data_IF_531034714479
#
_entry.id   IF_531034714479
#
_cell.length_a   1.000
_cell.length_b   1.000
_cell.length_c   1.000
_cell.angle_alpha   90.00
_cell.angle_beta   90.00
_cell.angle_gamma   90.00
#
_symmetry.space_group_name_H-M   'P 1'
#
loop_
_entity.id
_entity.type
_entity.pdbx_description
1 polymer ?
#
# COMPACT_ATOMS: atom_id res chain seq x y z
N UNK A 1 -51.10 -38.62 -16.61
CA UNK A 1 -50.23 -38.90 -17.53
C UNK A 1 -49.94 -37.66 -18.23
N UNK A 2 -48.34 -36.76 -18.42
CA UNK A 2 -47.35 -37.22 -18.20
C UNK A 2 -46.14 -36.13 -18.11
N UNK A 3 -45.50 -36.73 -16.81
CA UNK A 3 -44.35 -36.21 -16.63
C UNK A 3 -43.41 -35.82 -17.99
N UNK A 4 -42.56 -34.96 -17.87
CA UNK A 4 -40.64 -34.63 -18.14
C UNK A 4 -40.64 -33.01 -18.77
N UNK A 5 -39.59 -32.58 -18.14
CA UNK A 5 -38.50 -31.51 -18.66
C UNK A 5 -39.05 -30.28 -17.78
N UNK A 6 -38.73 -30.17 -17.19
CA UNK A 6 -38.10 -28.43 -16.04
C UNK A 6 -36.23 -28.62 -15.78
N UNK A 7 -35.46 -29.28 -17.00
CA UNK A 7 -34.39 -29.07 -16.90
C UNK A 7 -33.78 -28.92 -17.58
N UNK A 8 -33.27 -27.64 -17.76
CA UNK A 8 -32.14 -27.13 -18.61
C UNK A 8 -31.69 -25.76 -18.79
N UNK A 9 -32.36 -24.65 -17.65
CA UNK A 9 -32.12 -23.52 -17.69
C UNK A 9 -31.24 -22.89 -16.86
N UNK A 10 -31.19 -23.64 -15.22
CA UNK A 10 -30.58 -23.34 -14.03
C UNK A 10 -28.98 -23.97 -14.60
N UNK A 11 -28.59 -24.96 -14.83
CA UNK A 11 -27.64 -25.53 -14.55
C UNK A 11 -26.44 -24.79 -16.07
N UNK A 12 -27.31 -24.16 -17.01
CA UNK A 12 -26.56 -23.43 -18.11
C UNK A 12 -26.14 -22.15 -17.61
N UNK A 13 -26.93 -21.76 -16.74
CA UNK A 13 -26.72 -20.21 -15.87
C UNK A 13 -25.70 -20.26 -15.11
N UNK A 14 -25.62 -21.50 -14.26
CA UNK A 14 -24.66 -21.53 -12.96
C UNK A 14 -23.16 -21.91 -13.90
N UNK A 15 -22.87 -22.90 -14.89
CA UNK A 15 -21.89 -23.11 -14.79
C UNK A 15 -21.33 -21.83 -16.55
N UNK A 16 -21.94 -20.74 -17.36
CA UNK A 16 -21.86 -19.42 -17.47
C UNK A 16 -21.50 -18.83 -16.71
N UNK A 17 -21.88 -18.64 -15.36
CA UNK A 17 -21.83 -17.41 -14.09
C UNK A 17 -20.16 -17.92 -13.81
N UNK A 18 -20.27 -19.44 -13.58
CA UNK A 18 -18.90 -20.12 -13.18
C UNK A 18 -17.38 -19.93 -14.05
N UNK A 19 -18.17 -20.10 -15.66
CA UNK A 19 -16.95 -20.32 -16.24
C UNK A 19 -16.20 -18.40 -16.48
N UNK A 20 -17.57 -17.91 -16.72
CA UNK A 20 -17.11 -16.40 -16.66
C UNK A 20 -16.13 -15.98 -15.35
N UNK A 21 -16.59 -16.23 -14.37
CA UNK A 21 -15.85 -16.04 -12.84
C UNK A 21 -14.16 -16.38 -12.74
N UNK A 22 -14.30 -18.40 -13.20
CA UNK A 22 -13.11 -18.81 -13.44
C UNK A 22 -12.08 -18.14 -14.23
N UNK A 23 -12.42 -17.81 -15.63
CA UNK A 23 -11.81 -16.90 -16.93
C UNK A 23 -11.83 -15.70 -16.21
N UNK A 24 -12.28 -14.39 -16.03
CA UNK A 24 -12.54 -13.27 -15.49
C UNK A 24 -10.88 -13.66 -14.47
N UNK A 25 -11.05 -14.04 -13.00
CA UNK A 25 -10.09 -14.03 -12.28
C UNK A 25 -8.88 -14.64 -12.70
N UNK A 26 -8.53 -15.76 -13.29
CA UNK A 26 -7.61 -16.60 -13.98
C UNK A 26 -6.52 -15.64 -14.97
N UNK A 27 -7.49 -15.23 -15.60
CA UNK A 27 -6.92 -14.09 -16.85
C UNK A 27 -6.57 -13.08 -16.52
N UNK A 28 -7.40 -12.32 -15.51
CA UNK A 28 -6.73 -11.12 -14.61
C UNK A 28 -5.39 -11.37 -13.81
N UNK A 29 -5.98 -12.32 -12.96
CA UNK A 29 -4.34 -13.04 -12.23
C UNK A 29 -3.04 -13.07 -13.10
N UNK A 30 -3.28 -13.92 -14.31
CA UNK A 30 -2.52 -14.23 -15.43
C UNK A 30 -1.74 -12.80 -16.14
N UNK A 31 -2.78 -11.91 -16.76
CA UNK A 31 -2.64 -10.66 -17.55
C UNK A 31 -1.61 -9.51 -15.76
N UNK A 32 -2.30 -9.25 -14.83
CA UNK A 32 -1.58 -8.81 -13.82
C UNK A 32 -0.10 -9.28 -13.48
N UNK A 33 0.10 -10.64 -13.75
CA UNK A 33 0.81 -11.16 -13.26
C UNK A 33 2.09 -10.89 -14.29
N UNK A 34 2.06 -10.86 -15.92
CA UNK A 34 2.52 -10.91 -16.88
C UNK A 34 2.43 -9.06 -17.22
N UNK A 35 1.52 -8.34 -16.89
CA UNK A 35 1.96 -6.72 -17.25
C UNK A 35 2.73 -5.99 -15.72
N UNK A 36 2.89 -6.69 -14.63
CA UNK A 36 3.58 -6.52 -13.46
C UNK A 36 4.81 -6.55 -13.51
N UNK A 37 5.32 -7.71 -14.37
CA UNK A 37 6.46 -8.04 -14.72
C UNK A 37 7.57 -7.24 -15.98
N UNK A 38 6.47 -6.23 -16.37
CA UNK A 38 7.01 -4.71 -17.45
C UNK A 38 6.80 -3.40 -16.14
N UNK A 39 6.79 -3.11 -15.17
CA UNK A 39 6.77 -2.50 -14.47
C UNK A 39 7.78 -1.58 -14.12
N UNK A 40 8.60 -1.07 -13.87
CA UNK A 40 9.77 -0.92 -13.47
C UNK A 40 9.32 0.22 -12.74
N UNK A 41 10.11 0.22 -11.64
CA UNK A 41 10.15 1.38 -10.86
C UNK A 41 11.23 2.24 -10.80
N UNK A 42 11.04 3.47 -10.75
CA UNK A 42 12.24 4.46 -10.61
C UNK A 42 11.79 5.14 -9.08
N UNK A 43 13.24 5.15 -8.64
CA UNK A 43 13.71 6.44 -7.65
C UNK A 43 13.69 7.67 -8.49
N UNK A 44 13.38 8.56 -8.28
CA UNK A 44 14.21 10.19 -8.81
C UNK A 44 13.24 10.88 -7.63
N UNK A 45 14.60 11.75 -7.84
CA UNK A 45 15.10 12.98 -6.91
C UNK A 45 14.74 14.32 -7.54
N UNK A 46 13.95 15.53 -6.61
CA UNK A 46 13.69 16.77 -7.77
C UNK A 46 14.17 17.66 -6.21
N UNK A 47 14.89 18.51 -7.33
CA UNK A 47 15.35 20.01 -6.30
C UNK A 47 14.15 21.00 -6.51
N UNK A 48 12.91 20.95 -5.68
CA UNK A 48 12.11 22.29 -6.16
C UNK A 48 13.19 23.65 -5.48
N UNK A 49 13.33 24.52 -6.34
CA UNK A 49 13.56 26.11 -5.98
C UNK A 49 12.37 26.70 -5.59
N UNK A 50 12.35 27.06 -4.58
CA UNK A 50 11.11 27.80 -4.34
C UNK A 50 11.44 28.93 -4.17
N UNK A 51 12.02 30.06 -4.58
CA UNK A 51 12.47 31.53 -4.99
C UNK A 51 12.64 32.26 -3.27
N UNK A 52 13.28 31.21 -2.40
CA UNK A 52 13.88 31.29 -1.29
C UNK A 52 15.36 30.50 -1.26
N UNK A 53 15.72 31.54 -0.55
CA UNK A 53 17.71 30.69 -0.56
C UNK A 53 17.42 29.22 -0.30
N UNK A 54 16.70 28.72 -0.16
CA UNK A 54 16.92 27.07 0.62
C UNK A 54 15.97 26.30 -0.64
N UNK A 55 17.10 24.98 -0.93
CA UNK A 55 16.28 24.12 -1.66
C UNK A 55 15.61 23.15 -0.97
N UNK A 56 14.48 22.44 -1.56
CA UNK A 56 13.77 22.02 -1.20
C UNK A 56 14.31 20.39 -2.02
N UNK A 57 13.95 19.27 -1.21
CA UNK A 57 14.61 17.86 -2.19
C UNK A 57 13.60 16.95 -1.85
N UNK A 58 13.05 16.53 -2.41
CA UNK A 58 12.36 15.43 -2.84
C UNK A 58 12.37 14.32 -3.33
N UNK A 59 12.00 12.99 -2.77
CA UNK A 59 12.15 11.64 -3.67
C UNK A 59 10.88 11.23 -3.90
N UNK A 60 11.12 11.09 -5.04
CA UNK A 60 10.00 9.95 -5.91
C UNK A 60 9.71 8.70 -6.09
N UNK A 61 9.03 7.78 -5.67
CA UNK A 61 9.26 6.77 -6.48
C UNK A 61 7.92 6.80 -7.70
N UNK A 62 8.04 6.67 -9.02
CA UNK A 62 7.64 6.73 -10.18
C UNK A 62 7.85 5.45 -10.81
N UNK A 63 6.63 5.16 -11.28
CA UNK A 63 6.47 4.13 -12.66
C UNK A 63 7.25 4.19 -13.81
N UNK A 64 8.57 3.89 -14.50
CA UNK A 64 8.92 3.97 -15.56
C UNK A 64 8.42 4.15 -16.67
N UNK A 65 8.91 4.48 -17.23
CA UNK A 65 8.33 4.87 -18.72
C UNK A 65 7.02 5.33 -18.26
N UNK A 66 6.47 6.03 -17.97
CA UNK A 66 5.26 6.68 -17.35
C UNK A 66 5.37 7.86 -16.34
N UNK A 67 6.16 8.88 -16.84
CA UNK A 67 6.86 10.30 -15.91
C UNK A 67 5.99 10.75 -15.15
N UNK A 68 4.61 10.10 -15.67
CA UNK A 68 3.31 11.45 -15.25
C UNK A 68 3.13 10.85 -14.05
N UNK A 69 2.94 9.41 -13.74
CA UNK A 69 2.89 8.66 -12.35
C UNK A 69 3.58 8.34 -11.59
N UNK A 70 3.36 9.43 -10.61
CA UNK A 70 3.90 9.57 -8.99
C UNK A 70 3.10 8.67 -8.06
N UNK A 71 3.91 7.51 -7.86
CA UNK A 71 3.39 6.27 -7.07
C UNK A 71 3.50 7.15 -5.16
N UNK A 72 4.79 7.44 -5.22
CA UNK A 72 4.86 7.97 -3.36
C UNK A 72 5.93 9.59 -4.19
N UNK A 73 5.71 10.53 -2.77
CA UNK A 73 6.54 11.08 -2.87
C UNK A 73 7.04 11.51 -1.55
N UNK A 74 8.07 11.83 -0.61
CA UNK A 74 8.35 12.15 0.58
C UNK A 74 9.30 13.30 0.14
N UNK A 75 9.18 14.49 1.42
CA UNK A 75 10.36 15.50 1.33
C UNK A 75 11.59 14.91 2.30
N UNK A 76 12.88 15.47 1.78
CA UNK A 76 13.94 14.95 2.86
C UNK A 76 14.41 16.35 3.35
N UNK A 77 15.06 15.81 4.78
CA UNK A 77 15.71 17.03 5.60
C UNK A 77 16.79 16.98 4.99
N UNK A 78 17.43 18.04 4.54
CA UNK A 78 18.82 18.43 4.41
C UNK A 78 19.73 18.34 5.51
N UNK A 79 20.51 17.58 5.41
CA UNK A 79 21.43 17.55 7.00
C UNK A 79 22.66 18.54 6.33
N UNK A 80 22.50 19.36 7.49
CA UNK A 80 23.60 20.48 7.45
C UNK A 80 25.18 20.33 7.41
N UNK A 81 25.80 20.95 6.27
CA UNK A 81 27.08 20.56 5.75
C UNK A 81 27.39 19.19 5.08
N UNK A 82 26.13 18.62 4.03
CA UNK A 82 26.69 17.31 3.43
C UNK A 82 25.90 18.22 1.85
N UNK A 83 27.20 17.71 1.07
CA UNK A 83 26.51 18.03 -0.20
C UNK A 83 25.57 16.84 -0.44
N UNK A 84 25.27 17.35 -1.35
CA UNK A 84 23.70 16.60 -1.76
C UNK A 84 24.21 15.42 -2.96
N UNK A 85 24.29 14.28 -2.78
CA UNK A 85 24.39 13.54 -4.06
C UNK A 85 22.99 12.32 -4.53
N UNK A 86 22.24 11.93 -5.54
CA UNK A 86 21.26 10.56 -5.45
C UNK A 86 21.87 9.87 -5.30
N UNK A 87 23.35 9.28 -5.01
CA UNK A 87 24.09 7.86 -4.18
C UNK A 87 24.19 7.65 -2.65
N UNK A 88 23.91 9.65 -2.24
CA UNK A 88 23.81 9.50 -0.68
C UNK A 88 22.16 9.35 0.03
N UNK A 89 21.30 10.03 -0.85
CA UNK A 89 20.61 10.46 -0.47
C UNK A 89 19.32 9.12 0.44
N UNK A 90 19.82 7.76 0.58
CA UNK A 90 19.00 7.19 0.90
C UNK A 90 19.16 7.39 2.22
N UNK A 91 20.28 8.03 3.19
CA UNK A 91 20.34 7.97 4.72
C UNK A 91 20.38 9.47 4.93
N UNK A 92 19.44 9.85 4.35
CA UNK A 92 18.89 11.50 4.47
C UNK A 92 17.72 11.02 5.05
N UNK A 93 17.50 11.89 5.94
CA UNK A 93 15.97 12.09 7.00
C UNK A 93 14.87 12.65 6.21
N UNK A 94 13.77 11.71 6.41
CA UNK A 94 12.34 11.93 5.50
C UNK A 94 11.40 12.65 6.81
N UNK A 95 10.99 13.77 5.94
CA UNK A 95 9.94 14.64 6.71
C UNK A 95 8.58 13.61 6.75
N UNK A 96 8.45 13.43 7.70
CA UNK A 96 7.02 12.23 8.00
C UNK A 96 5.84 12.79 8.00
N UNK A 97 5.86 14.13 8.31
CA UNK A 97 4.21 15.15 9.12
C UNK A 97 4.19 15.85 7.95
N UNK A 98 4.70 15.34 6.96
CA UNK A 98 4.04 15.92 5.60
C UNK A 98 3.45 15.41 4.41
N UNK A 99 2.41 15.58 4.44
CA UNK A 99 1.68 14.28 3.50
C UNK A 99 1.92 15.24 1.93
N UNK A 100 1.66 15.16 0.62
CA UNK A 100 2.23 15.85 -0.22
C UNK A 100 0.79 15.31 -1.61
N UNK A 101 1.11 13.86 -1.67
CA UNK A 101 -0.24 13.39 -2.61
C UNK A 101 -1.64 13.54 -1.98
N UNK A 102 -2.48 13.92 -3.13
CA UNK A 102 -4.32 14.56 -2.49
C UNK A 102 -4.74 12.96 -2.21
N UNK A 103 -4.15 11.53 -3.02
CA UNK A 103 -5.37 10.81 -2.43
C UNK A 103 -4.59 10.37 -0.90
N UNK A 104 -3.32 10.49 -0.64
CA UNK A 104 -2.68 10.07 0.65
C UNK A 104 -3.13 11.05 1.49
N UNK A 105 -3.15 12.31 1.48
CA UNK A 105 -4.04 13.10 2.01
C UNK A 105 -5.80 13.07 2.81
N UNK A 106 -6.48 12.61 1.62
CA UNK A 106 -7.18 12.13 1.65
C UNK A 106 -7.78 10.44 2.25
N UNK A 107 -6.82 9.38 2.33
CA UNK A 107 -7.09 8.47 3.07
C UNK A 107 -6.80 9.21 4.74
N UNK A 108 -5.15 9.88 4.75
CA UNK A 108 -4.91 10.05 6.35
C UNK A 108 -6.13 10.87 6.73
N UNK A 109 -6.49 12.00 6.09
CA UNK A 109 -7.79 12.40 6.84
C UNK A 109 -8.87 12.12 7.27
N UNK A 110 -9.55 11.03 6.37
CA UNK A 110 -10.50 10.04 6.65
C UNK A 110 -10.10 9.24 7.88
N UNK A 111 -9.55 8.62 8.12
CA UNK A 111 -9.42 8.43 9.21
C UNK A 111 -9.14 8.89 10.55
N UNK A 112 -8.48 10.26 10.29
CA UNK A 112 -8.45 11.55 11.47
C UNK A 112 -10.24 11.95 11.79
N UNK A 113 -11.19 12.26 10.31
CA UNK A 113 -12.23 12.37 10.62
C UNK A 113 -13.31 11.52 11.52
N UNK A 114 -12.76 10.27 11.07
CA UNK A 114 -14.13 9.32 11.41
C UNK A 114 -13.48 8.94 13.02
N UNK A 115 -12.69 9.33 13.76
CA UNK A 115 -12.29 9.35 15.02
C UNK A 115 -12.18 7.81 15.54
N UNK A 116 -11.58 6.83 14.05
CA UNK A 116 -11.39 5.23 13.92
C UNK A 116 -10.09 4.84 14.56
N UNK A 117 -9.36 5.98 15.22
CA UNK A 117 -8.54 6.10 15.74
C UNK A 117 -8.36 6.59 17.26
N UNK A 118 -9.38 6.86 17.61
CA UNK A 118 -9.46 7.22 19.27
C UNK A 118 -10.30 5.76 19.67
N UNK A 119 -9.38 4.92 19.87
CA UNK A 119 -10.02 3.85 20.73
C UNK A 119 -9.50 4.03 22.53
N UNK A 120 -11.00 3.86 23.22
CA UNK A 120 -9.97 3.81 24.25
C UNK A 120 -9.83 3.09 25.38
N UNK A 121 -10.45 1.63 24.70
CA UNK A 121 -10.19 0.43 25.31
C UNK A 121 -9.10 -0.72 24.70
N UNK A 122 -8.41 -0.31 23.50
CA UNK A 122 -7.63 -1.43 22.90
C UNK A 122 -6.57 -0.13 21.82
N UNK A 123 -5.31 -1.05 21.38
CA UNK A 123 -4.63 -0.25 20.29
C UNK A 123 -5.51 -0.38 18.88
N UNK A 124 -5.68 0.56 18.27
CA UNK A 124 -6.44 0.34 16.63
C UNK A 124 -5.41 -0.22 15.82
N UNK A 125 -5.70 -0.99 15.16
CA UNK A 125 -5.06 -2.02 14.04
C UNK A 125 -5.60 -1.74 12.59
N UNK A 126 -4.86 -1.20 11.64
CA UNK A 126 -5.08 -0.35 10.53
C UNK A 126 -4.28 -1.68 9.26
N UNK A 127 -5.44 -2.13 8.79
CA UNK A 127 -4.75 -3.10 7.52
C UNK A 127 -4.78 -2.17 6.46
N UNK A 128 -3.09 -2.22 5.53
CA UNK A 128 -3.59 -1.94 4.35
C UNK A 128 -3.09 -2.38 3.33
N UNK A 129 -3.95 -2.51 2.24
CA UNK A 129 -3.64 -3.15 1.02
C UNK A 129 -2.74 -2.17 0.27
N UNK A 130 -1.50 -3.07 -0.08
CA UNK A 130 -0.24 -2.10 -1.13
C UNK A 130 0.63 -1.51 0.28
N UNK A 131 1.83 -1.18 0.12
CA UNK A 131 2.86 -0.26 0.73
C UNK A 131 3.27 0.92 0.25
N UNK A 132 3.20 0.45 -0.81
CA UNK A 132 3.62 1.53 -1.42
C UNK A 132 5.42 2.31 -1.07
N UNK A 133 5.76 3.49 -0.76
CA UNK A 133 6.86 4.22 0.01
C UNK A 133 6.44 3.97 1.59
N UNK A 134 5.29 3.69 1.82
CA UNK A 134 4.95 3.17 3.17
C UNK A 134 4.42 4.68 3.54
N UNK A 135 4.29 5.78 3.25
CA UNK A 135 3.96 7.27 3.37
C UNK A 135 3.25 7.36 4.96
N UNK A 136 1.59 6.40 4.47
CA UNK A 136 0.53 6.76 5.70
C UNK A 136 1.38 5.84 6.57
N UNK A 137 2.00 4.99 7.18
CA UNK A 137 2.42 4.69 7.86
C UNK A 137 3.44 5.54 9.02
N UNK A 138 4.33 6.11 8.03
CA UNK A 138 5.09 6.83 8.38
C UNK A 138 5.04 8.17 8.60
N UNK A 139 3.05 8.67 8.43
CA UNK A 139 2.96 9.92 8.32
C UNK A 139 2.18 9.90 10.17
N UNK A 140 1.50 8.86 10.54
CA UNK A 140 0.84 7.91 11.86
C UNK A 140 2.13 7.59 12.82
N UNK A 141 3.38 7.35 12.17
CA UNK A 141 4.55 7.36 13.46
C UNK A 141 4.81 8.76 14.18
N UNK A 142 4.20 9.49 13.31
CA UNK A 142 4.61 10.94 13.47
C UNK A 142 3.48 11.38 14.67
N UNK A 143 2.42 10.96 14.09
CA UNK A 143 1.22 11.73 15.00
C UNK A 143 1.07 10.77 16.27
N UNK A 144 0.39 11.47 17.37
CA UNK A 144 0.39 10.94 18.55
C UNK A 144 -0.58 9.47 18.62
N UNK A 145 -0.90 8.67 19.49
CA UNK A 145 -1.28 7.84 20.20
C UNK A 145 -0.84 6.07 19.45
N UNK A 146 -0.63 6.10 19.60
CA UNK A 146 -0.74 4.28 19.52
C UNK A 146 -1.73 3.10 18.83
N UNK A 147 -0.77 2.43 17.78
CA UNK A 147 -1.37 1.83 17.10
C UNK A 147 -0.60 1.21 16.08
N UNK A 148 -1.21 0.10 15.57
CA UNK A 148 -0.68 -0.88 14.89
C UNK A 148 -1.36 -0.80 13.24
N UNK A 149 0.13 -1.01 12.30
CA UNK A 149 -0.22 -1.18 10.87
C UNK A 149 0.21 -2.52 10.62
N UNK A 150 -0.45 -2.86 9.56
CA UNK A 150 -0.19 -4.64 8.94
C UNK A 150 -0.23 -3.74 7.31
N UNK A 151 0.87 -3.74 7.06
CA UNK A 151 1.15 -3.43 5.30
C UNK A 151 0.98 -4.97 4.75
N UNK A 152 0.11 -4.89 3.18
CA UNK A 152 0.11 -6.18 2.60
C UNK A 152 0.73 -5.91 0.92
N UNK A 153 1.61 -6.33 1.08
CA UNK A 153 2.32 -5.84 -0.58
C UNK A 153 2.82 -7.20 -1.34
N UNK A 154 2.38 -6.95 -2.23
CA UNK A 154 3.15 -8.10 -3.73
C UNK A 154 4.39 -8.70 -3.64
N UNK A 155 4.85 -7.39 -3.90
CA UNK A 155 6.44 -7.43 -4.32
C UNK A 155 7.33 -6.80 -3.09
N UNK A 156 8.76 -7.95 -2.97
CA UNK A 156 9.02 -7.81 -1.64
C UNK A 156 9.97 -6.50 -1.59
N UNK A 157 10.11 -6.00 -3.17
CA UNK A 157 10.84 -5.06 -3.43
C UNK A 157 10.37 -3.69 -2.72
N UNK A 158 9.17 -3.63 -2.53
CA UNK A 158 7.94 -2.23 -2.17
C UNK A 158 8.48 -2.49 -0.63
N UNK A 159 8.96 -3.56 0.41
CA UNK A 159 9.37 -3.38 1.68
C UNK A 159 11.21 -2.76 1.64
N UNK A 160 11.61 -3.15 0.14
CA UNK A 160 13.17 -2.96 0.67
C UNK A 160 13.15 -1.08 0.29
N UNK A 161 12.38 -0.74 -0.79
CA UNK A 161 12.07 0.89 -1.05
C UNK A 161 11.69 1.02 0.04
N UNK A 162 10.55 0.98 1.07
CA UNK A 162 10.02 1.83 1.65
C UNK A 162 10.54 1.80 3.11
N UNK A 163 11.70 0.69 3.51
CA UNK A 163 12.29 1.14 4.70
C UNK A 163 13.73 1.58 4.21
N UNK A 164 14.61 1.23 3.31
CA UNK A 164 15.84 1.83 2.82
C UNK A 164 15.68 2.81 2.27
N UNK A 165 14.82 3.96 1.25
CA UNK A 165 15.12 5.24 0.91
C UNK A 165 13.35 5.55 1.75
N UNK A 166 12.38 5.30 1.46
CA UNK A 166 10.89 5.82 2.83
C UNK A 166 11.45 5.73 4.12
N UNK A 167 12.54 5.50 4.55
CA UNK A 167 12.35 5.68 6.52
C UNK A 167 11.58 4.87 6.98
N UNK A 168 11.03 3.64 6.59
CA UNK A 168 9.98 3.37 7.12
C UNK A 168 10.44 2.36 8.23
N UNK A 169 10.28 2.52 9.28
CA UNK A 169 10.65 2.05 10.65
C UNK A 169 10.55 0.54 10.60
N UNK A 170 11.08 -0.01 11.69
CA UNK A 170 10.93 -1.55 12.01
C UNK A 170 10.35 -1.71 13.59
N UNK A 171 8.98 -1.55 13.60
CA UNK A 171 8.89 -1.46 14.83
C UNK A 171 7.73 -2.51 15.08
N UNK A 172 7.68 -3.23 16.14
CA UNK A 172 6.36 -4.28 16.48
C UNK A 172 5.38 -3.87 16.17
N UNK A 173 4.72 -2.42 15.97
CA UNK A 173 3.48 -1.51 15.65
C UNK A 173 3.90 -0.87 14.21
N UNK A 174 4.64 -1.89 13.42
CA UNK A 174 4.69 -1.36 12.20
C UNK A 174 5.43 -3.00 11.13
N UNK A 175 3.94 -3.72 10.50
CA UNK A 175 4.44 -4.94 10.31
C UNK A 175 4.41 -4.43 8.58
N UNK A 176 5.14 -5.50 7.74
CA UNK A 176 5.15 -5.91 6.50
C UNK A 176 4.90 -6.96 6.39
N UNK A 177 3.71 -7.48 5.18
CA UNK A 177 4.07 -8.44 4.96
C UNK A 177 3.69 -9.09 3.00
N UNK A 178 4.86 -9.92 2.79
CA UNK A 178 4.61 -10.39 1.36
C UNK A 178 3.69 -10.77 0.88
N UNK A 179 2.79 -10.88 0.25
CA UNK A 179 1.09 -11.63 0.02
C UNK A 179 0.64 -11.09 -1.16
N UNK A 180 0.02 -11.81 -1.51
CA UNK A 180 -1.14 -11.25 -2.60
C UNK A 180 -2.29 -10.84 -1.27
N UNK A 181 -2.74 -9.55 -1.44
CA UNK A 181 -3.64 -9.09 -0.38
C UNK A 181 -4.86 -9.91 -0.67
N UNK A 182 -5.46 -10.19 -1.78
CA UNK A 182 -6.64 -11.24 -1.95
C UNK A 182 -6.45 -12.91 -1.43
N UNK A 183 -4.94 -12.86 -1.54
CA UNK A 183 -5.21 -14.53 -0.95
C UNK A 183 -5.29 -14.27 0.47
N UNK A 184 -4.53 -13.14 1.05
CA UNK A 184 -4.53 -13.01 2.39
C UNK A 184 -5.80 -12.40 3.19
N UNK A 185 -7.07 -12.12 2.51
CA UNK A 185 -8.56 -11.71 2.74
C UNK A 185 -8.95 -12.72 2.15
N UNK A 186 -8.94 -13.97 1.39
CA UNK A 186 -9.86 -15.11 1.18
C UNK A 186 -9.49 -16.04 2.12
N UNK A 187 -8.07 -16.06 2.80
CA UNK A 187 -7.37 -16.94 4.14
C UNK A 187 -8.08 -16.93 5.52
N UNK A 188 -8.61 -15.52 5.67
CA UNK A 188 -9.57 -14.98 6.95
C UNK A 188 -11.26 -15.84 6.44
N UNK A 189 -11.88 -15.59 5.35
CA UNK A 189 -13.06 -15.91 5.14
C UNK A 189 -12.86 -17.85 5.06
N UNK A 190 -11.98 -18.74 4.51
CA UNK A 190 -11.93 -19.79 4.53
C UNK A 190 -11.62 -20.62 6.27
N UNK A 191 -11.54 -19.95 6.93
CA UNK A 191 -11.02 -20.18 8.35
C UNK A 191 -12.76 -19.76 9.35
N UNK A 192 -13.51 -19.70 8.19
CA UNK A 192 -14.80 -19.86 8.88
C UNK A 192 -15.46 -19.14 10.57
N UNK A 193 -14.64 -18.06 10.33
CA UNK A 193 -14.75 -17.60 11.14
C UNK A 193 -13.86 -15.92 11.19
N UNK A 194 -15.28 -14.97 11.55
CA UNK A 194 -14.37 -13.62 11.63
C UNK A 194 -13.67 -13.21 12.97
N UNK A 195 -12.90 -14.30 13.03
CA UNK A 195 -11.91 -14.06 14.03
C UNK A 195 -11.09 -12.99 14.14
N UNK A 196 -11.31 -12.25 14.45
CA UNK A 196 -10.28 -10.58 15.04
C UNK A 196 -9.27 -11.69 15.78
N UNK A 197 -9.17 -13.22 16.30
CA UNK A 197 -8.51 -13.50 17.00
C UNK A 197 -6.97 -13.95 16.43
N UNK A 198 -6.58 -14.24 15.20
CA UNK A 198 -5.52 -14.19 14.43
C UNK A 198 -4.97 -13.01 14.39
N UNK A 199 -5.62 -11.62 14.79
CA UNK A 199 -5.07 -10.66 14.56
C UNK A 199 -4.50 -10.52 16.14
N UNK A 200 -4.83 -10.95 17.40
CA UNK A 200 -3.64 -11.53 18.67
C UNK A 200 -2.66 -12.01 19.32
N UNK A 201 -2.02 -12.70 17.93
CA UNK A 201 -1.18 -13.35 18.24
C UNK A 201 0.60 -12.17 17.98
#
# INVERSE_FOLDING_TARGET
MKIFRLVRSSLCMFLFKLMMKIKTSLFTKLYARKALKKIVLKLRMSVLKDGTAMNEYERLLVVDKVEDVVLTIAKLIPKPGEKFSAKNSAGWPVMKKRLILAYIKAIAGQLLATGCLESSKETPRILMLGLGGGTVPNFFDEVEGNREFISIDLEPAMEYISRKWFNLKNTPNQKVIIQDALEYINNWKIEGIINFGLWRS
#
